data_IF_483805108364
#
_entry.id   IF_483805108364
#
_cell.length_a   1.000
_cell.length_b   1.000
_cell.length_c   1.000
_cell.angle_alpha   90.00
_cell.angle_beta   90.00
_cell.angle_gamma   90.00
#
_symmetry.space_group_name_H-M   'P 1'
#
loop_
_entity.id
_entity.type
_entity.pdbx_description
1 polymer ?
#
# COMPACT_ATOMS: atom_id res chain seq x y z
N UNK A 1 36.19 -16.58 -25.32
CA UNK A 1 35.09 -15.52 -26.41
C UNK A 1 34.15 -15.07 -25.49
N UNK A 2 33.68 -14.25 -25.21
CA UNK A 2 32.85 -13.49 -24.51
C UNK A 2 31.52 -13.63 -24.66
N UNK A 3 30.63 -14.22 -23.79
CA UNK A 3 29.32 -14.56 -24.01
C UNK A 3 28.63 -12.83 -23.93
N UNK A 4 27.82 -12.28 -24.65
CA UNK A 4 27.03 -11.55 -24.86
C UNK A 4 26.07 -11.50 -24.60
N UNK A 5 26.05 -10.76 -23.13
CA UNK A 5 24.87 -9.75 -22.16
C UNK A 5 24.46 -8.76 -22.44
N UNK A 6 23.81 -9.31 -23.75
CA UNK A 6 22.43 -8.33 -24.07
C UNK A 6 21.59 -8.24 -23.78
N UNK A 7 21.69 -6.55 -22.74
CA UNK A 7 19.78 -6.05 -22.82
C UNK A 7 18.88 -6.70 -21.80
N UNK A 8 19.02 -6.52 -21.09
CA UNK A 8 17.99 -6.50 -20.26
C UNK A 8 17.08 -5.38 -20.29
N UNK A 9 16.16 -5.13 -21.60
CA UNK A 9 15.73 -3.78 -21.85
C UNK A 9 14.72 -3.71 -20.35
N UNK A 10 15.47 -2.02 -20.00
CA UNK A 10 14.75 -1.23 -19.21
C UNK A 10 13.24 -0.39 -20.09
N UNK A 11 12.07 -0.81 -19.91
CA UNK A 11 11.19 -0.75 -20.46
C UNK A 11 11.07 0.65 -20.16
N UNK A 12 11.78 1.41 -20.89
CA UNK A 12 11.39 2.98 -20.69
C UNK A 12 9.78 2.94 -20.51
N UNK A 13 9.71 3.30 -19.76
CA UNK A 13 7.77 4.30 -19.62
C UNK A 13 7.47 5.42 -20.48
N UNK A 14 7.40 5.47 -21.54
CA UNK A 14 6.94 6.31 -22.39
C UNK A 14 5.94 6.82 -21.74
N UNK A 15 6.00 8.28 -20.82
CA UNK A 15 5.26 9.11 -20.43
C UNK A 15 4.84 9.70 -21.51
N UNK A 16 3.42 9.95 -21.55
CA UNK A 16 2.96 11.51 -22.50
C UNK A 16 3.82 12.49 -22.48
N UNK A 17 3.34 13.73 -23.28
CA UNK A 17 4.35 14.51 -23.50
C UNK A 17 3.12 15.42 -22.56
N UNK A 18 2.18 15.23 -22.36
CA UNK A 18 1.02 16.15 -21.80
C UNK A 18 1.02 16.13 -20.01
N UNK A 19 1.58 17.37 -19.93
CA UNK A 19 2.06 17.21 -17.91
C UNK A 19 0.33 16.89 -17.51
N UNK A 20 -0.62 17.02 -18.00
CA UNK A 20 -2.40 16.83 -17.30
C UNK A 20 -2.43 14.90 -17.69
N UNK A 21 -2.06 14.20 -18.62
CA UNK A 21 -1.95 12.83 -18.41
C UNK A 21 -0.93 12.46 -17.60
N UNK A 22 0.12 12.89 -17.71
CA UNK A 22 1.12 12.48 -16.80
C UNK A 22 0.75 12.45 -15.08
N UNK A 23 -0.03 13.52 -14.70
CA UNK A 23 -0.38 13.77 -13.36
C UNK A 23 -1.76 12.45 -13.08
N UNK A 24 -2.69 12.53 -14.22
CA UNK A 24 -3.72 10.96 -14.17
C UNK A 24 -3.30 10.00 -13.85
N UNK A 25 -1.91 9.73 -14.65
CA UNK A 25 -1.43 8.58 -14.77
C UNK A 25 -1.09 8.42 -13.39
N UNK A 26 -0.07 9.17 -13.04
CA UNK A 26 0.56 9.44 -11.29
C UNK A 26 -0.60 9.51 -9.88
N UNK A 27 -1.43 9.91 -10.10
CA UNK A 27 -2.84 9.37 -9.03
C UNK A 27 -3.46 7.77 -9.06
N UNK A 28 -3.18 7.25 -10.78
CA UNK A 28 -4.27 6.24 -11.47
C UNK A 28 -2.73 5.12 -10.43
N UNK A 29 -1.59 5.45 -10.63
CA UNK A 29 -0.67 4.33 -9.61
C UNK A 29 -0.46 4.40 -8.64
N UNK A 30 -0.27 5.65 -7.57
CA UNK A 30 -0.57 5.87 -6.50
C UNK A 30 -2.19 5.10 -5.72
N UNK A 31 -3.31 5.29 -6.35
CA UNK A 31 -4.24 4.47 -5.81
C UNK A 31 -4.23 3.07 -6.18
N UNK A 32 -3.39 2.49 -7.94
CA UNK A 32 -3.27 0.85 -7.51
C UNK A 32 -2.49 0.55 -6.59
N UNK A 33 -1.26 1.13 -6.30
CA UNK A 33 -0.23 0.81 -5.55
C UNK A 33 -0.56 0.09 -4.15
N UNK A 34 -1.89 1.00 -3.35
CA UNK A 34 -2.52 0.98 -2.12
C UNK A 34 -3.56 -0.64 -2.39
N UNK A 35 -4.23 -0.44 -3.48
CA UNK A 35 -4.87 -1.89 -3.93
C UNK A 35 -4.17 -2.98 -4.31
N UNK A 36 -3.04 -2.46 -4.54
CA UNK A 36 -1.86 -4.19 -4.76
C UNK A 36 -1.44 -4.56 -3.20
N UNK A 37 -1.45 -3.69 -2.11
CA UNK A 37 -1.19 -4.79 -1.10
C UNK A 37 -2.25 -5.11 -0.34
N UNK A 38 -3.06 -4.81 -0.76
CA UNK A 38 -5.04 -5.06 -0.80
C UNK A 38 -5.06 -6.50 -0.92
N UNK A 39 -4.95 -6.92 -2.47
CA UNK A 39 -4.80 -7.87 -3.18
C UNK A 39 -3.65 -8.90 -2.58
N UNK A 40 -2.36 -8.68 -2.25
CA UNK A 40 -1.45 -9.77 -1.06
C UNK A 40 -2.56 -9.80 0.32
N UNK A 41 -2.96 -9.24 0.46
CA UNK A 41 -3.75 -9.13 2.17
C UNK A 41 -4.67 -10.54 1.86
N UNK A 42 -5.60 -10.30 0.93
CA UNK A 42 -6.66 -10.78 0.44
C UNK A 42 -6.23 -12.15 0.35
N UNK A 43 -5.50 -12.47 -0.62
CA UNK A 43 -4.84 -13.59 -1.53
C UNK A 43 -4.25 -14.51 -0.17
N UNK A 44 -3.56 -13.85 0.97
CA UNK A 44 -2.95 -14.18 2.40
C UNK A 44 -4.03 -14.76 3.08
N UNK A 45 -5.08 -14.10 3.38
CA UNK A 45 -6.29 -14.30 4.25
C UNK A 45 -7.38 -15.50 3.76
N UNK A 46 -7.50 -15.44 2.35
CA UNK A 46 -8.35 -16.67 1.59
C UNK A 46 -9.27 -16.52 1.98
N UNK A 47 -10.10 -17.33 2.18
CA UNK A 47 -11.42 -17.92 2.33
C UNK A 47 -12.52 -17.18 3.39
N UNK A 48 -11.28 -16.60 4.36
CA UNK A 48 -11.28 -15.88 6.02
C UNK A 48 -11.96 -14.36 5.65
N UNK A 49 -11.97 -13.61 4.60
CA UNK A 49 -12.39 -12.36 3.97
C UNK A 49 -13.53 -12.37 3.70
N UNK A 50 -14.36 -13.72 3.34
CA UNK A 50 -15.77 -13.76 3.11
C UNK A 50 -17.16 -13.58 3.61
N UNK A 51 -18.07 -13.01 3.08
CA UNK A 51 -19.77 -12.28 3.82
C UNK A 51 -20.12 -11.27 4.52
N UNK A 52 -19.98 -9.80 4.17
CA UNK A 52 -20.37 -9.25 5.24
C UNK A 52 -21.37 -8.37 4.02
N UNK A 53 -22.48 -7.70 4.06
CA UNK A 53 -23.20 -7.20 3.02
C UNK A 53 -23.03 -5.66 2.95
N UNK A 54 -22.40 -5.57 1.54
CA UNK A 54 -22.12 -4.07 1.51
C UNK A 54 -22.56 -2.46 2.12
N UNK A 55 -23.80 -3.10 2.15
CA UNK A 55 -24.65 -1.43 2.45
C UNK A 55 -24.24 -0.45 3.83
N UNK A 56 -23.44 -1.46 4.46
CA UNK A 56 -23.02 -0.71 6.12
C UNK A 56 -21.82 0.19 6.08
N UNK A 57 -20.58 0.19 4.76
CA UNK A 57 -19.64 0.88 4.62
C UNK A 57 -19.35 1.95 3.44
N UNK A 58 -18.68 2.34 4.04
CA UNK A 58 -18.24 3.47 2.77
C UNK A 58 -17.83 3.12 1.66
N UNK A 59 -16.83 2.17 2.16
CA UNK A 59 -15.81 1.64 0.58
C UNK A 59 -15.13 0.56 1.56
N UNK A 60 -14.59 -0.47 0.49
CA UNK A 60 -14.02 -1.77 1.07
C UNK A 60 -13.01 -1.80 1.94
N UNK A 61 -11.93 0.05 2.02
CA UNK A 61 -11.64 0.13 3.47
C UNK A 61 -12.38 0.02 4.51
N UNK A 62 -12.97 0.65 4.64
CA UNK A 62 -13.91 0.42 6.32
C UNK A 62 -14.35 -0.67 6.51
N UNK A 63 -14.84 -1.70 5.93
CA UNK A 63 -15.37 -3.05 5.83
C UNK A 63 -14.25 -3.81 6.32
N UNK A 64 -12.66 -3.62 5.62
CA UNK A 64 -11.54 -4.59 6.15
C UNK A 64 -11.61 -4.04 7.24
N UNK A 65 -11.20 -2.92 7.86
CA UNK A 65 -10.87 -2.24 9.10
C UNK A 65 -12.23 -2.87 10.02
N UNK A 66 -13.14 -3.17 9.71
CA UNK A 66 -13.84 -3.49 10.86
C UNK A 66 -14.09 -5.31 10.95
N UNK A 67 -13.94 -5.91 9.87
CA UNK A 67 -14.35 -7.14 9.70
C UNK A 67 -13.21 -8.21 9.59
N UNK A 68 -12.05 -7.39 8.67
CA UNK A 68 -11.17 -8.57 8.26
C UNK A 68 -9.63 -7.73 8.79
N UNK A 69 -9.98 -8.03 9.77
CA UNK A 69 -8.43 -7.94 11.02
C UNK A 69 -8.42 -9.16 11.37
N UNK A 70 -7.15 -9.70 11.16
CA UNK A 70 -7.18 -11.48 11.52
C UNK A 70 -6.90 -11.21 12.58
N UNK A 71 -7.17 -12.24 13.44
CA UNK A 71 -6.70 -12.54 15.08
C UNK A 71 -5.17 -12.75 14.62
N UNK A 72 -4.50 -12.58 15.87
CA UNK A 72 -3.49 -13.13 16.11
C UNK A 72 -3.38 -14.80 16.51
N UNK A 73 -2.25 -15.51 15.86
CA UNK A 73 -1.41 -17.05 15.99
C UNK A 73 -0.26 -16.63 15.85
N UNK A 74 0.31 -17.23 16.35
CA UNK A 74 1.72 -17.67 15.70
C UNK A 74 2.07 -18.09 14.35
N UNK A 75 0.78 -18.80 13.64
CA UNK A 75 0.85 -19.43 12.55
C UNK A 75 0.35 -18.38 11.62
N UNK A 76 -0.79 -17.11 12.16
CA UNK A 76 -0.93 -16.49 11.20
C UNK A 76 0.02 -15.22 11.13
N UNK A 77 0.66 -15.17 12.24
CA UNK A 77 1.91 -13.91 12.42
C UNK A 77 2.71 -14.23 10.85
N UNK A 78 3.02 -15.97 11.37
CA UNK A 78 3.62 -16.25 10.09
C UNK A 78 3.69 -16.27 8.36
N UNK A 79 2.18 -16.54 7.98
CA UNK A 79 1.58 -16.18 7.06
C UNK A 79 1.36 -15.11 6.35
N UNK A 80 1.04 -14.16 7.33
CA UNK A 80 0.78 -12.45 7.07
C UNK A 80 2.48 -11.89 6.67
N UNK A 81 3.85 -12.33 7.46
CA UNK A 81 4.80 -11.99 7.55
C UNK A 81 5.42 -11.58 6.08
N UNK A 82 4.92 -11.86 4.90
CA UNK A 82 5.27 -11.56 3.21
C UNK A 82 4.52 -9.82 3.56
N UNK A 83 3.51 -10.03 4.13
CA UNK A 83 3.15 -8.84 3.62
C UNK A 83 3.01 -7.21 4.16
N UNK A 84 4.25 -7.60 5.17
CA UNK A 84 5.02 -6.60 5.67
C UNK A 84 6.55 -6.51 5.39
N UNK A 85 6.87 -7.54 5.36
CA UNK A 85 8.48 -7.78 4.57
C UNK A 85 8.75 -7.73 3.28
N UNK A 86 7.72 -7.98 2.36
CA UNK A 86 7.82 -8.03 0.95
C UNK A 86 7.15 -6.98 0.58
N UNK A 87 5.61 -6.98 0.27
CA UNK A 87 4.77 -5.65 -0.04
C UNK A 87 5.24 -4.69 0.81
N UNK A 88 5.36 -4.21 1.65
CA UNK A 88 5.97 -3.34 2.14
C UNK A 88 6.66 -2.57 1.67
N UNK A 89 8.17 -3.66 1.08
CA UNK A 89 8.85 -3.18 0.63
C UNK A 89 8.94 -2.99 -1.02
N UNK A 90 8.65 -3.56 -1.36
CA UNK A 90 8.06 -3.15 -2.91
C UNK A 90 6.86 -1.97 -3.59
N UNK A 91 6.23 -1.33 -2.67
CA UNK A 91 5.23 -0.30 -2.23
C UNK A 91 5.80 0.43 -2.43
N UNK A 92 6.76 0.53 -0.93
CA UNK A 92 7.86 1.66 -1.04
C UNK A 92 8.43 2.45 -2.32
N UNK A 93 9.27 1.38 -2.99
CA UNK A 93 10.33 1.35 -3.96
C UNK A 93 9.23 1.88 -5.11
N UNK A 94 8.27 1.54 -5.57
CA UNK A 94 7.29 1.99 -6.13
C UNK A 94 6.53 3.83 -6.11
N UNK A 95 6.64 4.09 -4.85
CA UNK A 95 6.05 4.79 -4.63
C UNK A 95 7.36 6.06 -4.63
N UNK A 96 8.22 5.64 -4.21
CA UNK A 96 9.72 6.40 -4.19
C UNK A 96 10.47 6.59 -5.53
N UNK A 97 9.75 5.61 -6.20
CA UNK A 97 9.68 5.89 -8.23
C UNK A 97 9.04 6.97 -8.69
N UNK A 98 7.85 6.53 -8.25
CA UNK A 98 6.45 7.58 -8.71
C UNK A 98 7.14 9.23 -8.48
N UNK A 99 7.31 9.56 -7.06
CA UNK A 99 7.70 10.50 -6.59
C UNK A 99 9.25 11.00 -7.44
N UNK A 100 9.67 10.24 -7.88
CA UNK A 100 11.12 10.77 -8.70
C UNK A 100 11.02 10.94 -10.32
N UNK A 101 10.00 10.00 -11.00
CA UNK A 101 9.62 10.23 -12.39
C UNK A 101 8.57 11.31 -12.27
N UNK A 102 7.40 11.37 -11.23
CA UNK A 102 6.54 12.53 -11.71
C UNK A 102 7.03 14.01 -10.59
N UNK A 103 7.78 13.87 -10.52
CA UNK A 103 8.38 15.27 -9.26
C UNK A 103 7.48 16.58 -9.79
N UNK A 104 7.60 16.75 -11.07
CA UNK A 104 7.79 17.52 -12.10
C UNK A 104 5.77 18.06 -11.93
N UNK A 105 4.93 16.68 -11.85
CA UNK A 105 3.27 17.17 -12.28
C UNK A 105 2.94 16.84 -10.58
N UNK A 106 3.45 16.17 -9.89
CA UNK A 106 3.15 15.77 -8.58
C UNK A 106 2.87 17.38 -7.46
N UNK A 107 1.35 17.44 -7.36
CA UNK A 107 1.37 18.72 -6.15
C UNK A 107 2.24 18.31 -4.98
N UNK A 108 2.97 19.94 -3.94
CA UNK A 108 3.67 19.75 -3.04
C UNK A 108 2.90 19.03 -2.20
N UNK A 109 1.66 19.18 -1.43
CA UNK A 109 1.12 18.21 -0.86
C UNK A 109 0.96 17.25 -0.95
N UNK A 110 0.83 16.34 -2.27
CA UNK A 110 0.59 15.28 -2.20
C UNK A 110 2.29 14.49 -2.05
N UNK A 111 3.02 15.05 -2.64
CA UNK A 111 4.47 14.58 -2.36
C UNK A 111 4.75 14.41 -1.01
N UNK A 112 4.08 15.66 -0.18
CA UNK A 112 4.42 15.51 1.47
C UNK A 112 3.80 14.26 1.90
N UNK A 113 2.59 13.90 1.20
CA UNK A 113 1.53 12.92 1.98
C UNK A 113 2.49 11.64 1.65
N UNK A 114 3.20 11.60 0.94
CA UNK A 114 3.62 10.29 -0.08
C UNK A 114 4.74 10.14 0.37
N UNK A 115 5.23 10.96 0.80
CA UNK A 115 6.85 10.94 1.80
C UNK A 115 6.20 10.53 3.00
N UNK A 116 5.06 10.83 3.75
CA UNK A 116 4.74 10.40 5.05
C UNK A 116 4.25 9.01 4.89
N UNK A 117 3.81 8.82 4.37
CA UNK A 117 3.51 7.40 4.07
C UNK A 117 4.45 6.52 3.90
N UNK A 118 5.30 6.89 3.26
CA UNK A 118 6.74 6.44 2.80
C UNK A 118 7.76 5.70 4.24
N UNK A 119 7.39 6.70 5.40
CA UNK A 119 8.02 6.48 6.71
C UNK A 119 7.12 5.49 7.81
N UNK A 120 5.40 5.96 6.66
CA UNK A 120 4.77 4.86 7.76
C UNK A 120 4.94 3.41 7.56
N UNK A 121 5.08 3.18 6.13
CA UNK A 121 5.48 1.73 5.52
C UNK A 121 6.21 1.15 5.90
N UNK A 122 7.53 2.07 5.98
CA UNK A 122 9.06 1.87 7.11
C UNK A 122 8.80 1.27 8.50
N UNK A 123 7.82 2.02 9.13
CA UNK A 123 7.79 1.83 10.68
C UNK A 123 6.70 0.84 10.71
N UNK A 124 5.66 0.33 10.02
CA UNK A 124 4.97 -0.77 9.96
C UNK A 124 6.02 -2.24 9.87
N UNK A 125 6.73 -1.89 8.65
CA UNK A 125 7.52 -3.54 8.28
C UNK A 125 8.26 -4.02 9.43
N UNK A 126 9.02 -2.35 10.38
CA UNK A 126 10.12 -2.76 11.32
C UNK A 126 9.12 -3.11 12.91
N UNK A 127 7.81 -2.76 13.07
CA UNK A 127 7.22 -2.66 13.99
C UNK A 127 6.59 -3.93 14.27
N UNK A 128 6.31 -4.61 12.55
CA UNK A 128 5.77 -6.22 12.69
C UNK A 128 6.57 -7.12 13.23
N UNK A 129 7.88 -7.03 12.49
CA UNK A 129 9.29 -7.95 12.81
C UNK A 129 9.29 -7.72 14.81
N UNK A 130 8.61 -6.87 15.54
CA UNK A 130 9.03 -6.84 16.89
C UNK A 130 7.75 -7.09 17.57
N UNK A 131 6.44 -7.86 16.61
CA UNK A 131 5.93 -8.36 17.27
C UNK A 131 6.24 -9.11 18.80
N UNK A 132 7.03 -10.48 17.73
CA UNK A 132 7.66 -11.52 19.11
C UNK A 132 8.49 -11.12 20.45
N UNK A 133 9.07 -10.25 19.88
CA UNK A 133 10.20 -9.77 21.03
C UNK A 133 9.65 -8.76 21.95
N UNK A 134 8.45 -8.08 22.13
CA UNK A 134 7.69 -7.26 22.63
C UNK A 134 6.25 -7.85 23.45
N UNK A 135 6.67 -8.88 23.01
CA UNK A 135 5.36 -10.02 23.93
C UNK A 135 5.32 -9.94 25.72
N UNK A 136 6.75 -9.59 26.17
CA UNK A 136 6.56 -9.24 27.45
C UNK A 136 6.34 -7.91 27.98
N UNK A 137 5.67 -6.65 26.90
CA UNK A 137 5.35 -5.54 27.61
C UNK A 137 4.09 -5.33 26.95
N UNK A 138 3.62 -5.89 25.30
CA UNK A 138 2.02 -5.84 25.25
C UNK A 138 1.42 -7.16 24.78
N UNK A 139 0.30 -7.43 24.97
CA UNK A 139 -0.36 -8.47 24.20
C UNK A 139 0.12 -8.35 22.65
N UNK A 140 0.59 -9.87 22.12
CA UNK A 140 0.91 -10.21 20.93
C UNK A 140 -0.35 -9.69 20.04
N UNK A 141 -1.54 -9.80 20.53
CA UNK A 141 -2.89 -9.60 19.90
C UNK A 141 -3.02 -8.36 19.70
N UNK A 142 -3.15 -7.56 20.57
CA UNK A 142 -3.03 -6.04 20.44
C UNK A 142 -2.09 -5.27 19.34
N UNK A 143 -0.51 -5.98 19.20
CA UNK A 143 0.33 -5.15 18.55
C UNK A 143 0.08 -5.73 17.05
N UNK A 144 -0.41 -7.20 17.05
CA UNK A 144 -0.56 -7.61 15.72
C UNK A 144 -2.33 -6.83 14.78
N UNK A 145 -3.18 -6.86 15.49
CA UNK A 145 -4.08 -6.00 15.24
C UNK A 145 -4.10 -4.66 15.06
N UNK A 146 -2.95 -4.00 15.69
CA UNK A 146 -2.54 -2.97 15.63
C UNK A 146 -2.17 -2.38 14.59
N UNK A 147 -0.78 -3.18 14.03
CA UNK A 147 -0.47 -3.32 12.60
C UNK A 147 -1.72 -3.19 11.10
N UNK A 148 -2.52 -4.11 11.45
CA UNK A 148 -3.25 -3.84 10.18
C UNK A 148 -4.21 -2.96 10.29
N UNK A 149 -4.49 -2.45 11.55
CA UNK A 149 -5.50 -1.36 11.24
C UNK A 149 -4.38 0.14 11.08
N UNK A 150 -3.43 0.10 11.82
CA UNK A 150 -2.30 1.14 11.02
C UNK A 150 -2.55 1.49 9.31
N UNK A 151 -1.90 0.14 8.93
CA UNK A 151 -1.36 -0.29 7.45
C UNK A 151 -3.09 -0.04 6.88
N UNK A 152 -3.96 -0.21 6.87
CA UNK A 152 -5.58 0.39 6.37
C UNK A 152 -5.72 1.13 6.45
N UNK A 153 -5.85 1.82 7.46
CA UNK A 153 -5.99 3.53 7.56
C UNK A 153 -5.20 4.60 6.92
N UNK A 154 -3.73 3.97 6.73
CA UNK A 154 -2.95 4.82 5.84
C UNK A 154 -3.16 4.54 4.55
N UNK A 155 -3.23 3.74 3.61
CA UNK A 155 -3.54 2.97 2.31
C UNK A 155 -5.00 3.30 2.08
N UNK A 156 -5.98 3.50 3.34
CA UNK A 156 -7.47 3.66 2.90
C UNK A 156 -7.26 5.38 2.61
N UNK A 157 -6.79 6.44 3.70
CA UNK A 157 -6.21 7.77 3.44
C UNK A 157 -5.56 8.41 2.08
N UNK A 158 -4.39 7.34 1.41
CA UNK A 158 -3.87 7.64 0.45
C UNK A 158 -5.26 7.19 -1.19
N UNK A 159 -5.29 5.98 -1.44
CA UNK A 159 -6.45 5.91 -1.73
C UNK A 159 -7.40 6.55 -2.66
N UNK A 160 -8.38 7.18 -0.91
CA UNK A 160 -9.42 8.03 -0.89
C UNK A 160 -8.51 9.74 -1.48
N UNK A 161 -7.69 10.02 -1.40
CA UNK A 161 -7.13 11.36 -1.38
C UNK A 161 -6.74 11.28 -2.98
N UNK A 162 -6.12 10.07 -3.03
CA UNK A 162 -5.98 9.71 -5.05
C UNK A 162 -7.32 9.83 -5.63
N UNK A 163 -8.53 9.27 -5.04
CA UNK A 163 -9.83 9.31 -6.37
C UNK A 163 -10.46 10.30 -5.88
N UNK A 164 -10.54 11.31 -4.67
CA UNK A 164 -11.07 12.73 -4.63
C UNK A 164 -10.51 13.85 -5.75
N UNK A 165 -8.90 13.51 -6.14
CA UNK A 165 -8.53 14.04 -7.13
C UNK A 165 -8.42 13.50 -8.50
N UNK A 166 -8.93 13.02 -8.69
CA UNK A 166 -9.22 11.91 -9.80
C UNK A 166 -10.44 12.48 -10.53
N UNK A 167 -11.25 12.58 -9.37
CA UNK A 167 -12.81 12.93 -9.95
C UNK A 167 -12.70 14.31 -9.69
N UNK A 168 -12.25 14.87 -8.97
CA UNK A 168 -11.95 16.31 -9.41
C UNK A 168 -11.93 17.04 -11.24
N UNK A 169 -10.58 16.01 -11.39
CA UNK A 169 -9.76 16.07 -12.85
C UNK A 169 -11.35 15.82 -13.72
N UNK A 170 -12.21 14.89 -13.51
CA UNK A 170 -13.10 14.21 -14.90
C UNK A 170 -13.92 15.63 -13.99
N UNK A 171 -14.64 16.15 -13.19
CA UNK A 171 -15.73 17.11 -12.78
C UNK A 171 -15.46 18.22 -13.60
N UNK A 172 -13.89 19.07 -14.00
CA UNK A 172 -13.47 20.03 -14.44
C UNK A 172 -13.31 19.80 -15.97
#
# INVERSE_FOLDING_TARGET
MSANLQSRSEQAINLSPDAFEIHLEALLMLRLECHLWKAHFMQLAGREARHVSSHAYLDVWDLMLAEWIPDYTPERYERFRPLFDEAIKDMRARLERLMKVCDHVLPRDVKKRMRRAIRQLDFAAASYRWIPARSAIEPPEKLFNARFKGMIRLLSLLARDADKRLQAMVDS
#
